data_IF_574447415103
#
_entry.id   IF_574447415103
#
_cell.length_a   1.000
_cell.length_b   1.000
_cell.length_c   1.000
_cell.angle_alpha   90.00
_cell.angle_beta   90.00
_cell.angle_gamma   90.00
#
_symmetry.space_group_name_H-M   'P 1'
#
loop_
_entity.id
_entity.type
_entity.pdbx_description
1 polymer ?
#
# COMPACT_ATOMS: atom_id res chain seq x y z
N UNK A 1 44.64 -25.58 73.66
CA UNK A 1 44.31 -24.44 74.84
C UNK A 1 43.11 -23.68 73.65
N UNK A 2 41.93 -24.08 74.20
CA UNK A 2 40.67 -23.39 73.71
C UNK A 2 40.64 -22.27 73.69
N UNK A 3 39.45 -21.61 72.87
CA UNK A 3 38.90 -20.63 72.96
C UNK A 3 37.38 -20.73 71.86
N UNK A 4 36.39 -20.76 72.65
CA UNK A 4 35.10 -20.67 71.70
C UNK A 4 34.85 -19.42 71.51
N UNK A 5 34.27 -18.91 70.43
CA UNK A 5 33.85 -17.86 70.47
C UNK A 5 32.86 -17.55 69.56
N UNK A 6 31.06 -17.67 70.06
CA UNK A 6 29.93 -17.15 70.36
C UNK A 6 29.43 -17.09 68.45
N UNK A 7 28.28 -18.17 67.62
CA UNK A 7 27.50 -17.76 66.94
C UNK A 7 26.33 -16.56 67.73
N UNK A 8 26.38 -15.68 66.76
CA UNK A 8 25.06 -14.79 66.59
C UNK A 8 24.27 -15.03 65.12
N UNK A 9 23.16 -15.65 65.35
CA UNK A 9 22.43 -15.58 64.58
C UNK A 9 21.65 -13.98 64.03
N UNK A 10 21.63 -13.56 63.16
CA UNK A 10 20.83 -12.79 62.59
C UNK A 10 20.24 -12.53 61.71
N UNK A 11 18.79 -13.49 62.02
CA UNK A 11 18.30 -13.74 60.78
C UNK A 11 17.30 -12.26 60.58
N UNK A 12 17.60 -11.29 59.35
CA UNK A 12 16.93 -10.48 58.91
C UNK A 12 16.20 -10.50 57.97
N UNK A 13 14.70 -10.86 58.34
CA UNK A 13 13.69 -10.73 57.04
C UNK A 13 13.88 -9.64 56.27
N UNK A 14 14.09 -9.49 55.22
CA UNK A 14 13.77 -8.81 53.91
C UNK A 14 13.08 -8.57 53.06
N UNK A 15 11.47 -8.02 53.54
CA UNK A 15 10.13 -8.59 52.34
C UNK A 15 10.28 -7.43 51.65
N UNK A 16 10.92 -8.03 50.80
CA UNK A 16 11.05 -6.63 49.72
C UNK A 16 9.70 -6.81 49.04
N UNK A 17 8.31 -5.54 49.35
CA UNK A 17 6.99 -5.55 49.09
C UNK A 17 7.67 -5.15 47.18
N UNK A 18 7.89 -6.16 46.06
CA UNK A 18 7.10 -5.81 44.98
C UNK A 18 6.01 -5.15 44.69
N UNK A 19 6.09 -3.56 44.67
CA UNK A 19 5.11 -3.07 43.94
C UNK A 19 5.62 -3.12 42.59
N UNK A 20 4.67 -3.99 41.68
CA UNK A 20 4.45 -4.35 40.52
C UNK A 20 3.69 -2.73 40.15
N UNK A 21 4.28 -2.02 39.75
CA UNK A 21 3.75 -0.36 39.05
C UNK A 21 3.28 -1.03 37.76
N UNK A 22 2.27 -1.41 37.32
CA UNK A 22 1.82 -1.59 35.81
C UNK A 22 1.94 -0.36 35.72
N UNK A 23 2.79 0.06 35.00
CA UNK A 23 2.75 1.05 33.81
C UNK A 23 2.16 0.75 32.56
N UNK A 24 0.83 1.29 32.99
CA UNK A 24 -0.13 1.10 31.94
C UNK A 24 0.62 2.19 30.71
N UNK A 25 0.56 1.32 29.42
CA UNK A 25 0.79 1.84 28.45
C UNK A 25 -0.21 2.44 28.27
N UNK A 26 -0.22 4.39 27.67
CA UNK A 26 -1.19 5.01 27.46
C UNK A 26 -2.27 4.44 26.27
N UNK A 27 -3.18 3.67 26.16
CA UNK A 27 -3.75 3.52 25.38
C UNK A 27 -3.75 5.07 24.44
N UNK A 28 -3.31 4.61 23.36
CA UNK A 28 -3.69 5.75 21.99
C UNK A 28 -4.59 5.65 21.98
N UNK A 29 -5.39 6.49 22.35
CA UNK A 29 -6.78 7.59 22.01
C UNK A 29 -6.82 7.54 20.64
N UNK A 30 -6.73 7.05 19.81
CA UNK A 30 -7.38 7.42 18.86
C UNK A 30 -8.32 8.41 18.46
N UNK A 31 -7.80 9.92 18.41
CA UNK A 31 -8.98 10.89 18.09
C UNK A 31 -10.12 10.19 17.64
N UNK A 32 -11.66 10.51 17.74
CA UNK A 32 -12.49 10.30 17.08
C UNK A 32 -12.50 11.38 16.28
N UNK A 33 -11.76 10.31 14.71
CA UNK A 33 -11.64 11.63 13.35
C UNK A 33 -13.24 11.25 12.75
N UNK A 34 -13.68 12.25 11.96
CA UNK A 34 -14.67 11.91 11.56
C UNK A 34 -14.48 11.13 10.35
N UNK A 35 -15.75 10.43 10.07
CA UNK A 35 -16.05 9.87 9.10
C UNK A 35 -15.68 10.97 7.96
N UNK A 36 -14.78 9.90 6.71
CA UNK A 36 -14.42 10.76 5.48
C UNK A 36 -14.89 10.16 4.50
N UNK A 37 -15.80 10.58 3.43
CA UNK A 37 -15.73 10.65 2.12
C UNK A 37 -15.09 11.43 0.84
N UNK A 38 -14.10 10.91 0.34
CA UNK A 38 -13.14 11.79 -0.30
C UNK A 38 -13.44 11.51 -1.93
N UNK A 39 -13.79 12.28 -2.77
CA UNK A 39 -13.74 11.81 -4.52
C UNK A 39 -12.89 12.48 -5.35
N UNK A 40 -12.21 12.29 -5.94
CA UNK A 40 -11.14 12.01 -7.00
C UNK A 40 -11.31 11.88 -8.27
N UNK A 41 -10.69 12.90 -9.05
CA UNK A 41 -10.84 12.42 -10.68
C UNK A 41 -9.23 12.30 -11.09
N UNK A 42 -8.96 11.24 -11.64
CA UNK A 42 -7.29 11.61 -12.47
C UNK A 42 -7.40 11.29 -14.26
N UNK A 43 -6.58 12.18 -14.39
CA UNK A 43 -6.70 11.97 -16.08
C UNK A 43 -5.12 11.60 -16.54
N UNK A 44 -5.51 11.02 -17.83
CA UNK A 44 -3.65 11.30 -18.36
C UNK A 44 -3.85 11.91 -19.58
N UNK A 45 -3.51 12.63 -20.03
CA UNK A 45 -3.51 13.70 -21.25
C UNK A 45 -4.80 14.50 -21.07
N UNK A 46 -5.13 14.40 -22.32
CA UNK A 46 -6.60 14.85 -22.11
C UNK A 46 -7.75 13.77 -21.94
N UNK A 47 -7.47 13.01 -21.31
CA UNK A 47 -8.64 11.69 -21.25
C UNK A 47 -9.01 11.69 -19.92
N UNK A 48 -9.83 11.22 -19.48
CA UNK A 48 -10.56 10.96 -18.44
C UNK A 48 -9.76 9.43 -17.40
N UNK A 49 -9.14 9.38 -16.71
CA UNK A 49 -8.44 7.82 -16.75
C UNK A 49 -9.94 6.85 -15.67
N UNK A 50 -9.74 7.84 -14.46
CA UNK A 50 -10.45 6.92 -13.36
C UNK A 50 -10.94 8.39 -12.51
N UNK A 51 -12.25 7.99 -11.81
CA UNK A 51 -12.74 8.26 -10.52
C UNK A 51 -12.48 7.61 -9.55
N UNK A 52 -12.07 8.16 -8.30
CA UNK A 52 -11.92 7.38 -7.59
C UNK A 52 -12.88 7.90 -5.87
N UNK A 53 -13.43 7.40 -5.39
CA UNK A 53 -13.73 7.77 -4.26
C UNK A 53 -13.38 6.60 -2.82
N UNK A 54 -13.28 7.44 -1.83
CA UNK A 54 -12.31 7.29 -0.88
C UNK A 54 -13.65 7.31 0.61
N UNK A 55 -13.82 6.30 1.33
CA UNK A 55 -14.21 6.01 2.56
C UNK A 55 -13.47 5.92 3.74
N UNK A 56 -13.65 6.47 4.70
CA UNK A 56 -12.40 5.94 5.82
C UNK A 56 -13.39 6.06 6.89
N UNK A 57 -13.53 5.47 7.32
CA UNK A 57 -14.12 5.44 9.21
C UNK A 57 -13.14 4.63 9.79
N UNK A 58 -12.61 5.58 11.24
CA UNK A 58 -11.65 5.14 11.69
C UNK A 58 -10.03 4.34 11.26
N UNK A 59 -10.36 2.89 11.88
CA UNK A 59 -9.08 1.79 11.36
C UNK A 59 -9.31 1.52 9.78
N UNK A 60 -10.41 2.10 9.55
CA UNK A 60 -11.39 1.20 8.17
C UNK A 60 -11.33 2.22 6.97
N UNK A 61 -11.08 1.54 5.53
CA UNK A 61 -11.81 2.44 4.57
C UNK A 61 -12.00 1.10 3.64
N UNK A 62 -12.45 2.12 2.43
CA UNK A 62 -13.20 1.60 0.88
C UNK A 62 -12.78 2.57 0.12
N UNK A 63 -12.08 1.75 -1.32
CA UNK A 63 -12.19 2.38 -2.21
C UNK A 63 -12.77 1.77 -3.06
N UNK A 64 -13.72 2.99 -3.96
CA UNK A 64 -14.22 2.67 -5.62
C UNK A 64 -13.36 3.12 -6.13
N UNK A 65 -13.31 2.50 -7.48
CA UNK A 65 -12.24 2.52 -8.51
C UNK A 65 -12.97 2.58 -9.60
N UNK A 66 -13.29 3.79 -10.29
CA UNK A 66 -14.30 3.68 -11.80
C UNK A 66 -13.46 3.97 -12.93
N UNK A 67 -13.41 3.36 -13.62
CA UNK A 67 -12.92 3.42 -15.30
C UNK A 67 -13.86 4.00 -16.08
N UNK A 68 -13.41 5.06 -17.21
CA UNK A 68 -14.32 5.46 -17.95
C UNK A 68 -14.91 4.94 -18.93
N UNK A 69 -13.47 4.44 -19.64
CA UNK A 69 -13.61 3.66 -21.00
C UNK A 69 -12.96 2.46 -20.66
N UNK A 70 -13.98 1.12 -20.85
CA UNK A 70 -12.77 -0.30 -21.41
C UNK A 70 -11.79 -0.04 -22.50
N UNK A 71 -10.76 -0.07 -22.74
CA UNK A 71 -10.07 -0.15 -23.72
C UNK A 71 -10.48 -1.69 -23.76
N UNK A 72 -10.76 -2.01 -24.77
CA UNK A 72 -11.44 -3.42 -26.17
C UNK A 72 -11.01 -5.14 -25.41
N UNK A 73 -10.55 -4.90 -24.21
CA UNK A 73 -10.66 -6.20 -23.07
C UNK A 73 -11.13 -5.93 -21.36
N UNK A 74 -10.84 -4.40 -21.12
CA UNK A 74 -11.46 -4.38 -19.69
C UNK A 74 -12.60 -3.30 -19.78
N UNK A 75 -13.88 -4.26 -20.23
CA UNK A 75 -14.79 -3.39 -20.21
C UNK A 75 -15.16 -3.03 -18.44
N UNK A 76 -15.34 -1.92 -18.09
CA UNK A 76 -15.23 -1.06 -17.04
C UNK A 76 -15.64 -1.75 -15.80
N UNK A 77 -14.15 -1.83 -15.33
CA UNK A 77 -14.06 -3.11 -13.81
C UNK A 77 -14.55 -2.18 -13.14
N UNK A 78 -15.45 -1.87 -12.28
CA UNK A 78 -15.83 -1.44 -11.03
C UNK A 78 -14.82 -1.96 -9.66
N UNK A 79 -13.48 -1.86 -9.59
CA UNK A 79 -12.83 -2.28 -8.56
C UNK A 79 -13.22 -1.94 -6.91
N UNK A 80 -13.43 -2.59 -5.81
CA UNK A 80 -14.23 -2.07 -4.83
C UNK A 80 -12.78 -2.49 -4.05
N UNK A 81 -11.72 -2.00 -2.97
CA UNK A 81 -11.28 -2.31 -2.41
C UNK A 81 -11.49 -1.76 -0.95
N UNK A 82 -11.72 -2.72 0.38
CA UNK A 82 -11.92 -2.23 1.21
C UNK A 82 -10.72 -3.23 2.19
N UNK A 83 -10.34 -2.10 3.09
CA UNK A 83 -9.24 -2.56 4.12
C UNK A 83 -9.74 -2.36 5.71
N UNK A 84 -9.69 -3.82 6.29
CA UNK A 84 -10.33 -3.53 7.72
C UNK A 84 -8.45 -3.20 8.51
N UNK A 85 -8.15 -2.58 8.62
CA UNK A 85 -6.38 -2.50 9.58
C UNK A 85 -6.67 -2.80 10.71
N UNK A 86 -7.89 -2.87 11.48
CA UNK A 86 -8.04 -3.17 12.85
C UNK A 86 -8.13 -5.06 12.71
N UNK A 87 -8.32 -5.48 11.78
CA UNK A 87 -8.47 -6.74 11.31
C UNK A 87 -7.31 -7.49 10.64
N UNK A 88 -6.29 -6.71 10.27
CA UNK A 88 -5.40 -6.54 9.33
C UNK A 88 -5.77 -7.62 8.22
N UNK A 89 -6.87 -7.29 7.33
CA UNK A 89 -7.57 -8.19 6.27
C UNK A 89 -7.72 -7.17 5.54
N UNK A 90 -7.78 -7.16 3.64
CA UNK A 90 -7.97 -6.53 3.15
C UNK A 90 -9.11 -7.54 1.86
N UNK A 91 -10.09 -6.96 1.15
CA UNK A 91 -10.91 -7.15 0.27
C UNK A 91 -10.72 -6.97 -0.77
N UNK A 92 -10.84 -7.29 -1.95
CA UNK A 92 -10.95 -6.88 -3.42
C UNK A 92 -11.90 -7.28 -4.15
N UNK A 93 -12.63 -6.44 -4.75
CA UNK A 93 -14.04 -6.59 -4.90
C UNK A 93 -14.36 -6.54 -6.35
N UNK A 94 -14.88 -7.32 -7.08
CA UNK A 94 -15.04 -7.43 -8.48
C UNK A 94 -16.77 -6.55 -8.66
N UNK A 95 -17.09 -5.97 -8.87
CA UNK A 95 -18.50 -5.77 -8.19
C UNK A 95 -19.60 -6.09 -9.45
N UNK A 96 -19.28 -5.91 -10.51
CA UNK A 96 -19.74 -6.54 -11.80
C UNK A 96 -19.96 -7.49 -11.67
N UNK A 97 -18.59 -9.16 -11.31
CA UNK A 97 -19.03 -10.18 -11.58
C UNK A 97 -19.47 -11.18 -10.09
N UNK A 98 -19.73 -10.01 -9.08
CA UNK A 98 -19.57 -10.31 -7.47
C UNK A 98 -18.76 -11.42 -7.59
N UNK A 99 -17.60 -10.92 -7.59
CA UNK A 99 -16.15 -11.77 -7.09
C UNK A 99 -15.39 -10.97 -6.43
N UNK A 100 -14.85 -11.77 -4.78
CA UNK A 100 -13.88 -11.09 -4.55
C UNK A 100 -12.87 -12.02 -4.46
N UNK A 101 -11.42 -10.94 -3.93
CA UNK A 101 -10.27 -11.82 -3.43
C UNK A 101 -9.83 -11.44 -1.72
N UNK A 102 -9.63 -11.98 -1.06
CA UNK A 102 -8.96 -12.01 0.50
C UNK A 102 -7.73 -11.37 0.42
N UNK A 103 -6.99 -10.29 0.72
CA UNK A 103 -5.35 -10.83 1.67
C UNK A 103 -5.24 -9.81 2.47
N UNK A 104 -4.15 -10.69 3.73
CA UNK A 104 -3.86 -10.15 4.37
C UNK A 104 -3.10 -8.85 4.80
N UNK A 105 -3.51 -7.77 5.45
CA UNK A 105 -2.51 -6.57 5.88
C UNK A 105 -1.28 -7.21 6.43
N UNK A 106 -0.22 -7.35 5.90
CA UNK A 106 1.31 -7.84 6.29
C UNK A 106 1.82 -6.47 6.46
N UNK A 107 2.55 -5.97 7.61
CA UNK A 107 3.93 -4.97 7.74
C UNK A 107 4.52 -5.32 6.48
N UNK A 108 4.96 -4.13 5.83
CA UNK A 108 5.95 -4.51 4.65
C UNK A 108 7.53 -4.65 5.46
N UNK A 109 7.74 -4.14 6.54
CA UNK A 109 9.15 -4.15 7.37
C UNK A 109 9.15 -5.60 7.34
N UNK A 110 7.77 -6.47 8.02
CA UNK A 110 7.95 -8.01 8.42
C UNK A 110 7.91 -8.56 7.41
N UNK A 111 7.57 -8.02 6.01
CA UNK A 111 7.40 -9.19 4.96
C UNK A 111 9.07 -9.12 4.46
N UNK A 112 9.62 -8.25 4.64
CA UNK A 112 10.95 -7.74 4.15
C UNK A 112 12.29 -8.90 4.88
N UNK A 113 11.43 -8.48 5.81
CA UNK A 113 12.07 -9.55 7.00
C UNK A 113 12.30 -10.96 6.71
N UNK A 114 10.98 -11.53 6.18
CA UNK A 114 10.56 -13.12 6.02
C UNK A 114 11.28 -13.17 5.14
N UNK A 115 11.33 -12.43 3.64
CA UNK A 115 12.03 -12.18 2.53
C UNK A 115 13.25 -12.54 2.69
N UNK A 116 13.80 -14.03 2.48
CA UNK A 116 14.74 -14.45 2.76
C UNK A 116 15.87 -13.72 1.85
N UNK A 117 16.91 -13.51 2.72
CA UNK A 117 18.38 -12.67 1.77
C UNK A 117 18.51 -13.70 0.88
N UNK A 118 18.66 -15.06 0.72
CA UNK A 118 18.76 -15.99 -0.51
C UNK A 118 18.28 -15.14 -1.87
N UNK A 119 16.86 -14.23 -1.83
CA UNK A 119 16.39 -14.15 -3.44
C UNK A 119 17.31 -12.82 -4.09
N UNK A 120 17.62 -11.33 -3.23
CA UNK A 120 18.28 -10.51 -2.85
C UNK A 120 19.92 -11.26 -3.63
N UNK A 121 20.26 -12.02 -3.09
CA UNK A 121 22.01 -12.30 -3.40
C UNK A 121 22.09 -13.34 -5.07
N UNK A 122 20.94 -13.76 -5.04
CA UNK A 122 20.66 -14.17 -6.89
C UNK A 122 20.17 -13.31 -7.96
N UNK A 123 20.20 -12.15 -7.34
CA UNK A 123 19.94 -10.95 -8.43
C UNK A 123 21.29 -10.80 -9.09
N UNK A 124 21.43 -11.16 -10.02
CA UNK A 124 22.54 -10.81 -10.98
C UNK A 124 22.39 -9.71 -11.49
N UNK A 125 21.82 -9.09 -11.93
CA UNK A 125 21.35 -8.02 -12.60
C UNK A 125 22.35 -6.73 -12.53
N UNK A 126 22.05 -5.77 -13.35
CA UNK A 126 22.73 -4.60 -13.02
C UNK A 126 21.94 -3.67 -11.94
N UNK A 127 22.93 -2.72 -11.02
CA UNK A 127 22.41 -1.86 -10.62
C UNK A 127 21.83 -0.92 -11.24
N UNK A 128 19.99 -0.39 -10.39
CA UNK A 128 19.49 0.89 -10.80
C UNK A 128 19.32 1.87 -9.54
N UNK A 129 19.98 3.23 -10.16
CA UNK A 129 19.84 3.76 -8.46
C UNK A 129 18.07 4.54 -9.22
N UNK A 130 17.76 4.68 -8.07
CA UNK A 130 15.95 5.59 -8.21
C UNK A 130 16.35 6.57 -6.91
N UNK A 131 16.41 7.83 -7.57
CA UNK A 131 16.82 8.84 -6.48
C UNK A 131 15.67 10.24 -6.22
N UNK A 132 15.48 10.08 -5.08
CA UNK A 132 13.50 10.46 -4.64
C UNK A 132 14.15 11.65 -4.15
N UNK A 133 13.78 13.10 -4.81
CA UNK A 133 14.04 14.51 -3.92
C UNK A 133 12.41 14.88 -3.89
N UNK A 134 12.24 15.04 -2.69
CA UNK A 134 10.89 15.42 -2.04
C UNK A 134 11.04 16.93 -1.66
N UNK A 135 10.14 17.79 -1.60
CA UNK A 135 10.88 19.34 -1.11
C UNK A 135 9.04 19.74 -0.74
N UNK A 136 8.83 20.06 0.56
CA UNK A 136 8.13 21.39 0.66
C UNK A 136 7.94 22.86 0.41
N UNK A 137 7.46 23.11 -0.33
CA UNK A 137 7.85 24.27 -0.94
C UNK A 137 7.71 25.80 0.13
N UNK A 138 6.90 25.70 1.13
CA UNK A 138 6.85 26.45 2.56
C UNK A 138 5.42 27.41 2.31
N UNK A 139 4.63 27.09 0.29
CA UNK A 139 3.81 27.60 0.44
C UNK A 139 2.54 26.70 1.23
N UNK A 140 1.60 27.20 1.52
CA UNK A 140 0.14 27.22 2.33
C UNK A 140 -0.90 27.63 1.19
N UNK A 141 -2.28 26.57 1.52
CA UNK A 141 -3.35 27.73 0.51
C UNK A 141 -4.41 26.98 1.63
N UNK A 142 -5.53 27.45 2.00
CA UNK A 142 -6.45 27.07 2.60
C UNK A 142 -7.59 26.13 1.65
N UNK A 143 -8.04 25.11 1.87
CA UNK A 143 -9.06 23.97 1.27
C UNK A 143 -10.20 23.60 2.05
N UNK A 144 -11.68 24.17 1.69
CA UNK A 144 -12.15 23.88 3.32
C UNK A 144 -12.05 24.23 4.42
N UNK A 145 -11.80 23.08 5.31
CA UNK A 145 -11.31 23.71 6.76
C UNK A 145 -9.63 23.15 6.92
N UNK A 146 -9.32 22.56 5.79
CA UNK A 146 -7.43 22.06 6.06
C UNK A 146 -6.78 22.95 5.66
N UNK A 147 -5.90 22.85 5.83
CA UNK A 147 -4.21 23.77 5.50
C UNK A 147 -3.77 22.55 4.50
N UNK A 148 -3.48 23.20 2.92
CA UNK A 148 -2.82 22.31 2.18
C UNK A 148 -1.58 22.83 2.03
N UNK A 149 -0.64 21.92 1.55
CA UNK A 149 0.53 22.89 1.51
C UNK A 149 1.21 22.11 -0.23
N UNK A 150 2.33 22.91 -0.57
CA UNK A 150 2.38 22.90 -1.76
C UNK A 150 3.61 22.26 -1.66
N UNK A 151 3.74 20.37 -2.13
CA UNK A 151 5.65 19.75 -1.90
C UNK A 151 5.28 19.27 -3.70
N UNK A 152 6.52 19.66 -4.10
CA UNK A 152 7.52 19.12 -5.36
C UNK A 152 8.19 17.75 -4.91
N UNK A 153 7.68 16.67 -6.11
CA UNK A 153 8.63 15.61 -6.32
C UNK A 153 9.03 14.94 -7.25
N UNK A 154 10.75 14.78 -7.44
CA UNK A 154 11.10 14.86 -8.74
C UNK A 154 12.07 13.37 -8.20
N UNK A 155 11.19 12.00 -9.06
CA UNK A 155 12.23 10.70 -9.10
C UNK A 155 12.73 10.49 -10.31
N UNK A 156 14.48 10.20 -10.31
CA UNK A 156 15.49 9.82 -11.39
C UNK A 156 15.51 8.35 -11.48
N UNK A 157 15.13 7.38 -12.20
CA UNK A 157 15.30 6.19 -12.23
C UNK A 157 17.27 6.33 -13.05
N UNK A 158 18.30 5.95 -13.06
CA UNK A 158 19.68 5.67 -13.43
C UNK A 158 19.96 4.52 -13.60
N UNK A 159 19.51 3.38 -14.68
CA UNK A 159 20.18 2.85 -14.68
C UNK A 159 21.27 2.16 -15.11
N UNK A 160 22.27 1.53 -14.62
CA UNK A 160 23.25 0.79 -15.13
C UNK A 160 23.81 0.06 -16.06
N UNK A 161 25.05 -0.28 -16.56
CA UNK A 161 25.54 -0.83 -17.53
C UNK A 161 24.49 -2.64 -17.29
N UNK A 162 23.47 -2.71 -18.56
CA UNK A 162 23.42 -3.81 -18.61
C UNK A 162 22.12 -4.22 -17.93
N UNK A 163 21.52 -2.54 -17.38
CA UNK A 163 20.11 -2.85 -16.83
C UNK A 163 19.36 -3.05 -17.67
N UNK A 164 18.00 -4.03 -17.55
CA UNK A 164 17.04 -4.20 -18.31
C UNK A 164 15.73 -3.03 -17.75
N UNK A 165 16.05 -2.21 -16.45
CA UNK A 165 15.08 -0.93 -16.52
C UNK A 165 15.54 0.20 -17.61
N UNK A 166 14.05 0.90 -18.12
CA UNK A 166 15.09 1.83 -18.70
C UNK A 166 14.75 3.08 -17.97
N UNK A 167 15.65 4.26 -17.88
CA UNK A 167 16.05 5.34 -17.53
C UNK A 167 14.96 6.15 -17.99
N UNK A 168 14.42 6.80 -16.82
CA UNK A 168 12.96 7.43 -16.44
C UNK A 168 12.95 8.83 -15.34
N UNK A 169 12.68 9.78 -15.62
CA UNK A 169 12.32 11.35 -14.60
C UNK A 169 11.00 11.02 -14.51
N UNK A 170 10.33 11.44 -13.40
CA UNK A 170 9.23 11.70 -13.05
C UNK A 170 9.05 12.84 -12.28
N UNK A 171 8.04 14.11 -12.28
CA UNK A 171 8.03 15.44 -12.05
C UNK A 171 6.85 15.24 -11.38
N UNK A 172 6.72 15.17 -10.03
CA UNK A 172 5.22 16.12 -9.44
C UNK A 172 5.10 17.01 -8.65
N UNK A 173 3.96 17.96 -9.30
CA UNK A 173 3.79 19.50 -8.34
C UNK A 173 2.52 19.33 -8.37
N UNK A 174 2.14 19.64 -6.63
CA UNK A 174 1.09 19.14 -6.03
C UNK A 174 0.76 19.86 -4.51
N UNK A 175 -0.69 20.25 -4.20
CA UNK A 175 -1.08 20.53 -3.43
C UNK A 175 -1.82 19.11 -2.10
N UNK A 176 -1.45 19.11 -0.84
CA UNK A 176 -1.87 17.93 -0.48
C UNK A 176 -2.39 18.67 0.99
N UNK A 177 -3.18 17.61 1.48
CA UNK A 177 -3.63 17.71 2.53
C UNK A 177 -3.18 16.80 3.62
N UNK A 178 -3.24 16.79 4.85
CA UNK A 178 -3.13 16.34 5.96
C UNK A 178 -3.94 15.35 6.57
N UNK A 179 -4.16 14.03 6.11
CA UNK A 179 -6.03 13.66 6.65
C UNK A 179 -5.45 12.60 7.34
N UNK A 180 -5.38 12.81 9.06
CA UNK A 180 -5.07 11.49 10.03
C UNK A 180 -5.83 10.47 9.89
N UNK A 181 -5.61 9.18 10.18
CA UNK A 181 -5.96 8.12 9.96
C UNK A 181 -6.12 7.49 8.49
N UNK A 182 -5.42 7.70 7.43
CA UNK A 182 -4.94 6.66 6.27
C UNK A 182 -3.73 6.04 6.79
N UNK A 183 -3.54 5.45 8.12
CA UNK A 183 -2.37 4.87 8.23
C UNK A 183 -2.24 3.24 7.64
N UNK A 184 -3.37 2.95 6.84
CA UNK A 184 -3.25 1.96 6.28
C UNK A 184 -2.86 2.21 4.77
N UNK A 185 -2.63 3.48 3.86
CA UNK A 185 -2.57 3.38 3.12
C UNK A 185 -1.30 4.09 2.87
N UNK A 186 -0.26 4.01 3.89
CA UNK A 186 0.93 4.77 3.92
C UNK A 186 1.82 3.53 3.48
N UNK A 187 1.47 2.38 4.16
CA UNK A 187 2.21 1.16 3.93
C UNK A 187 2.21 0.53 2.73
N UNK A 188 1.51 0.84 1.87
CA UNK A 188 1.08 0.02 1.02
C UNK A 188 1.37 1.01 -0.42
N UNK A 189 1.39 2.25 -0.52
CA UNK A 189 1.82 3.35 -1.04
C UNK A 189 2.85 3.72 -1.80
N UNK A 190 4.03 3.36 -0.76
CA UNK A 190 5.16 3.47 -1.53
C UNK A 190 6.39 2.66 -1.44
N UNK A 191 5.35 1.40 -1.79
CA UNK A 191 6.15 0.16 -1.49
C UNK A 191 5.64 -0.51 -3.18
N UNK A 192 4.58 -0.28 -3.93
CA UNK A 192 3.85 -1.17 -4.84
C UNK A 192 4.50 -0.33 -5.87
N UNK A 193 4.58 1.42 -6.21
CA UNK A 193 5.27 2.02 -6.81
C UNK A 193 6.45 1.27 -7.72
N UNK A 194 7.34 1.51 -6.73
CA UNK A 194 8.98 0.82 -6.63
C UNK A 194 8.81 -0.53 -7.05
N UNK A 195 8.02 -1.96 -6.47
CA UNK A 195 7.93 -2.70 -7.11
C UNK A 195 7.31 -3.18 -8.36
N UNK A 196 6.48 -2.68 -8.93
CA UNK A 196 5.50 -3.08 -9.87
C UNK A 196 6.63 -2.63 -11.11
N UNK A 197 7.85 -1.54 -11.22
CA UNK A 197 8.59 -1.63 -11.90
C UNK A 197 10.07 -2.34 -11.89
N UNK A 198 10.40 -3.17 -10.90
CA UNK A 198 11.67 -4.08 -10.73
C UNK A 198 11.21 -5.15 -11.78
N UNK A 199 12.06 -5.19 -12.81
CA UNK A 199 12.28 -6.18 -13.44
C UNK A 199 13.17 -7.06 -12.69
N UNK A 200 12.87 -8.27 -12.69
CA UNK A 200 13.11 -9.42 -11.42
C UNK A 200 14.63 -9.43 -11.67
N UNK A 201 15.38 -9.22 -12.51
CA UNK A 201 17.01 -9.30 -12.76
C UNK A 201 17.73 -8.13 -12.69
N UNK A 202 17.09 -6.58 -12.11
CA UNK A 202 17.75 -5.60 -11.82
C UNK A 202 17.97 -5.47 -10.09
N UNK A 203 19.22 -4.86 -9.71
CA UNK A 203 19.24 -4.25 -7.92
C UNK A 203 18.83 -2.77 -8.04
N UNK A 204 17.52 -2.95 -7.02
CA UNK A 204 17.07 -1.59 -6.91
C UNK A 204 18.41 -1.20 -5.87
N UNK A 205 18.53 0.28 -6.10
CA UNK A 205 18.83 1.01 -4.94
C UNK A 205 18.41 2.33 -4.51
N UNK A 206 17.86 2.94 -3.73
CA UNK A 206 17.18 4.10 -3.53
C UNK A 206 17.96 4.96 -2.76
N UNK A 207 18.01 6.59 -3.35
CA UNK A 207 18.77 7.63 -2.51
C UNK A 207 17.49 8.42 -2.39
N UNK A 208 17.49 9.02 -1.04
CA UNK A 208 16.23 10.20 -0.47
C UNK A 208 17.05 11.17 -0.59
N UNK A 209 16.96 12.56 -1.23
CA UNK A 209 17.76 13.60 -1.26
C UNK A 209 16.52 14.73 -0.35
N UNK A 210 15.45 14.58 -0.13
CA UNK A 210 14.15 15.20 0.77
C UNK A 210 13.40 14.23 1.47
N UNK A 211 12.67 14.81 2.63
CA UNK A 211 11.76 14.58 3.41
C UNK A 211 10.38 15.10 3.27
N UNK A 212 9.80 15.75 2.53
CA UNK A 212 8.55 16.29 2.23
C UNK A 212 7.74 15.09 2.42
N UNK A 213 6.67 14.73 3.53
CA UNK A 213 5.96 14.03 3.39
C UNK A 213 4.81 14.25 2.51
N UNK A 214 3.98 13.06 1.25
CA UNK A 214 3.15 13.32 0.89
C UNK A 214 1.84 13.29 1.28
N UNK A 215 0.97 14.10 1.38
CA UNK A 215 -0.66 14.17 2.25
C UNK A 215 -1.30 13.38 1.47
N UNK A 216 -2.46 13.81 1.42
CA UNK A 216 -3.99 13.29 0.82
C UNK A 216 -3.83 14.32 -0.58
N UNK A 217 -3.67 13.84 -2.03
CA UNK A 217 -3.77 15.16 -2.99
C UNK A 217 -4.87 15.56 -3.25
N UNK A 218 -4.73 17.22 -3.07
CA UNK A 218 -6.24 17.86 -3.70
C UNK A 218 -6.04 18.43 -5.30
N UNK A 219 -4.73 18.48 -5.41
CA UNK A 219 -4.01 18.99 -6.85
C UNK A 219 -3.02 18.15 -6.96
N UNK A 220 -2.78 17.99 -7.85
CA UNK A 220 -1.43 16.77 -8.37
C UNK A 220 -1.49 17.26 -10.05
N UNK A 221 -0.32 17.81 -10.30
CA UNK A 221 0.11 17.16 -11.96
C UNK A 221 1.53 16.36 -11.64
N UNK A 222 1.37 15.74 -12.63
CA UNK A 222 2.32 14.15 -12.66
C UNK A 222 2.78 14.43 -14.20
N UNK A 223 4.77 14.32 -14.19
CA UNK A 223 4.45 14.27 -15.76
C UNK A 223 5.88 13.56 -15.54
N UNK A 224 5.66 12.35 -16.13
CA UNK A 224 6.47 11.25 -16.89
C UNK A 224 7.37 11.36 -18.39
N UNK A 225 8.70 10.82 -18.08
CA UNK A 225 9.55 11.10 -19.12
C UNK A 225 10.17 9.38 -19.05
N UNK A 226 10.37 8.97 -20.16
CA UNK A 226 10.70 7.44 -20.47
C UNK A 226 10.90 7.26 -21.88
N UNK A 227 12.33 6.97 -22.15
CA UNK A 227 13.17 6.77 -23.47
C UNK A 227 12.13 7.92 -24.30
N UNK A 228 12.29 9.00 -24.04
CA UNK A 228 11.92 10.36 -24.92
C UNK A 228 10.43 10.06 -25.10
N UNK A 229 9.65 9.55 -24.26
CA UNK A 229 7.79 9.55 -24.36
C UNK A 229 7.69 10.52 -23.13
N UNK A 230 6.87 11.83 -23.11
CA UNK A 230 6.55 12.59 -22.05
C UNK A 230 4.71 12.16 -21.51
N UNK A 231 4.70 11.32 -20.78
CA UNK A 231 3.32 11.74 -20.15
C UNK A 231 2.71 12.48 -19.21
N UNK A 232 1.61 12.64 -19.41
CA UNK A 232 1.10 13.90 -18.24
C UNK A 232 0.07 13.40 -17.73
N UNK A 233 -0.19 13.05 -16.67
CA UNK A 233 -1.37 12.64 -15.45
C UNK A 233 -1.77 13.60 -14.33
N UNK A 234 -3.04 13.91 -14.20
CA UNK A 234 -3.76 15.16 -13.10
C UNK A 234 -4.43 14.30 -12.25
N UNK A 235 -4.43 15.10 -11.20
CA UNK A 235 -5.31 14.32 -9.85
C UNK A 235 -6.01 15.63 -9.37
N UNK A 236 -7.46 15.63 -9.25
CA UNK A 236 -8.06 16.60 -9.18
C UNK A 236 -9.00 16.11 -8.18
N UNK A 237 -9.11 16.83 -6.64
CA UNK A 237 -10.20 16.63 -5.84
C UNK A 237 -11.23 17.17 -6.19
N UNK A 238 -12.53 16.49 -6.13
CA UNK A 238 -14.31 17.10 -6.78
C UNK A 238 -14.78 17.07 -5.28
N UNK A 239 -14.43 16.57 -4.24
CA UNK A 239 -15.66 16.47 -3.03
C UNK A 239 -14.84 15.77 -1.84
N UNK A 240 -15.40 16.47 -0.80
CA UNK A 240 -14.69 16.19 0.16
C UNK A 240 -15.74 15.85 1.41
N UNK A 241 -15.87 15.38 2.32
CA UNK A 241 -17.57 15.02 3.01
C UNK A 241 -17.18 14.28 4.71
N UNK A 242 -17.35 14.85 5.43
CA UNK A 242 -17.04 14.23 7.40
C UNK A 242 -18.98 13.87 7.62
N UNK A 243 -19.35 13.64 6.84
CA UNK A 243 -20.71 12.99 7.20
C UNK A 243 -20.70 11.64 8.04
N UNK A 244 -21.21 11.04 8.75
CA UNK A 244 -21.26 9.86 9.54
C UNK A 244 -21.62 8.63 8.31
N UNK A 245 -20.54 7.70 7.90
CA UNK A 245 -20.78 6.67 7.22
C UNK A 245 -21.39 5.46 7.51
N UNK A 246 -22.04 5.04 6.70
CA UNK A 246 -22.83 3.20 7.68
C UNK A 246 -21.90 2.59 7.74
N UNK A 247 -21.70 1.73 9.00
CA UNK A 247 -20.47 0.66 9.19
C UNK A 247 -20.35 -0.27 7.60
N UNK A 248 -21.44 -1.27 7.61
CA UNK A 248 -21.45 -2.03 6.64
C UNK A 248 -20.61 -1.89 5.36
N UNK A 249 -20.34 -0.32 4.72
CA UNK A 249 -19.77 -0.44 3.44
C UNK A 249 -18.09 -0.89 4.24
N UNK A 250 -17.73 -1.06 4.94
CA UNK A 250 -16.32 -1.83 5.51
C UNK A 250 -16.59 -2.93 5.45
N UNK A 251 -17.86 -3.54 5.77
CA UNK A 251 -17.80 -5.34 5.21
C UNK A 251 -17.83 -5.85 4.02
N UNK A 252 -17.81 -6.89 4.03
CA UNK A 252 -17.86 -7.89 2.36
C UNK A 252 -19.24 -8.33 2.44
N UNK A 253 -19.98 -7.17 1.49
CA UNK A 253 -21.21 -7.70 0.97
C UNK A 253 -21.87 -9.10 0.80
N UNK A 254 -22.82 -9.76 1.21
CA UNK A 254 -23.33 -10.44 0.50
C UNK A 254 -23.45 -11.26 -0.50
N UNK A 255 -23.67 -12.01 -0.95
CA UNK A 255 -23.92 -12.70 -2.40
C UNK A 255 -22.72 -12.47 -3.22
N UNK A 256 -21.35 -12.34 -3.03
CA UNK A 256 -20.03 -12.42 -3.55
C UNK A 256 -19.26 -13.70 -3.51
N UNK A 257 -19.07 -14.31 -4.34
CA UNK A 257 -18.39 -15.82 -4.58
C UNK A 257 -16.67 -15.71 -4.28
N UNK A 258 -15.87 -16.07 -3.94
CA UNK A 258 -14.66 -16.20 -3.57
C UNK A 258 -13.83 -16.29 -4.87
N UNK A 259 -12.93 -15.83 -5.19
CA UNK A 259 -12.04 -15.64 -6.49
C UNK A 259 -11.27 -16.78 -6.28
N UNK A 260 -10.97 -17.37 -8.02
CA UNK A 260 -10.23 -18.74 -8.20
C UNK A 260 -8.84 -18.05 -8.01
N UNK A 261 -8.12 -18.74 -6.88
CA UNK A 261 -6.37 -18.68 -6.33
C UNK A 261 -6.12 -19.30 -7.40
N UNK A 262 -4.80 -18.07 -7.90
CA UNK A 262 -3.49 -18.38 -8.85
C UNK A 262 -2.39 -18.62 -7.76
N UNK A 263 -1.47 -19.91 -8.57
CA UNK A 263 -0.42 -20.90 -7.72
C UNK A 263 0.63 -19.85 -7.09
N UNK A 264 0.70 -18.77 -7.82
CA UNK A 264 1.70 -17.14 -7.40
C UNK A 264 1.46 -16.14 -6.27
N UNK A 265 0.48 -16.64 -5.41
CA UNK A 265 -0.44 -16.13 -4.34
C UNK A 265 -1.11 -15.13 -4.96
N UNK A 266 -1.63 -14.96 -6.22
CA UNK A 266 -2.92 -14.13 -6.58
C UNK A 266 -4.12 -14.39 -6.80
N UNK A 267 -5.02 -13.94 -7.20
CA UNK A 267 -6.32 -14.23 -7.49
C UNK A 267 -7.16 -13.88 -8.55
N UNK A 268 -7.85 -14.76 -9.76
CA UNK A 268 -8.47 -14.19 -10.89
C UNK A 268 -9.99 -13.68 -10.44
N UNK A 269 -9.65 -12.25 -10.49
CA UNK A 269 -10.74 -11.81 -10.25
C UNK A 269 -12.56 -11.92 -11.43
N UNK A 270 -12.10 -12.53 -12.68
CA UNK A 270 -12.70 -12.28 -13.49
C UNK A 270 -13.31 -13.88 -13.27
N UNK A 271 -12.95 -14.54 -12.30
CA UNK A 271 -13.63 -16.25 -12.25
C UNK A 271 -13.51 -16.51 -10.64
N UNK A 272 -14.44 -17.32 -10.55
CA UNK A 272 -15.18 -17.52 -9.12
C UNK A 272 -14.47 -19.12 -8.64
N UNK A 273 -14.09 -19.19 -7.35
CA UNK A 273 -13.09 -20.40 -7.32
C UNK A 273 -14.26 -21.47 -7.34
N UNK A 274 -14.89 -22.61 -8.73
CA UNK A 274 -15.50 -23.64 -8.49
C UNK A 274 -14.80 -24.28 -9.11
N UNK A 275 -14.59 -26.00 -8.79
CA UNK A 275 -13.86 -26.89 -9.03
C UNK A 275 -13.76 -27.11 -10.78
N UNK A 276 -14.60 -26.86 -11.66
CA UNK A 276 -14.65 -26.46 -12.72
C UNK A 276 -13.17 -25.48 -13.33
N UNK A 277 -13.69 -24.15 -12.56
CA UNK A 277 -12.47 -23.38 -12.68
C UNK A 277 -11.14 -23.59 -12.16
N UNK A 278 -10.97 -24.69 -11.28
CA UNK A 278 -9.65 -25.22 -10.79
C UNK A 278 -8.80 -26.05 -11.64
N UNK A 279 -9.87 -26.96 -12.38
CA UNK A 279 -9.46 -28.00 -13.18
C UNK A 279 -8.89 -27.65 -14.58
N UNK A 280 -9.59 -26.31 -15.02
CA UNK A 280 -9.28 -25.46 -15.66
C UNK A 280 -7.93 -24.48 -16.02
N UNK A 281 -8.00 -24.62 -14.84
CA UNK A 281 -6.35 -23.31 -14.47
C UNK A 281 -5.24 -24.51 -14.80
N UNK A 282 -5.05 -25.59 -14.03
CA UNK A 282 -4.53 -26.54 -13.57
C UNK A 282 -4.02 -27.28 -14.78
N UNK A 283 -5.40 -27.57 -16.03
CA UNK A 283 -4.99 -28.38 -16.76
C UNK A 283 -4.22 -27.00 -17.56
N UNK A 284 -4.53 -25.89 -18.03
CA UNK A 284 -3.97 -24.94 -18.59
C UNK A 284 -2.19 -25.01 -18.24
N UNK A 285 -2.21 -24.75 -16.75
CA UNK A 285 -0.83 -24.62 -16.36
C UNK A 285 0.12 -26.30 -16.78
N UNK A 286 -0.77 -27.20 -16.40
CA UNK A 286 0.08 -28.46 -17.12
C UNK A 286 0.60 -28.71 -18.64
N UNK A 287 -0.30 -28.54 -19.11
CA UNK A 287 -0.12 -28.55 -20.92
C UNK A 287 0.94 -27.23 -21.47
N UNK A 288 1.07 -25.76 -20.34
CA UNK A 288 2.75 -25.23 -20.56
C UNK A 288 3.63 -25.96 -19.86
N UNK A 289 3.58 -26.54 -19.21
CA UNK A 289 4.47 -27.15 -18.61
C UNK A 289 5.15 -28.39 -19.52
N UNK A 290 4.25 -29.36 -19.95
CA UNK A 290 4.59 -30.17 -21.17
C UNK A 290 4.99 -29.69 -22.48
N UNK A 291 4.17 -28.38 -22.97
CA UNK A 291 5.05 -28.26 -23.82
C UNK A 291 6.17 -27.76 -23.97
N UNK A 292 7.03 -26.94 -22.63
CA UNK A 292 8.13 -26.45 -22.31
C UNK A 292 9.27 -27.71 -22.30
N UNK A 293 8.98 -29.00 -21.85
CA UNK A 293 9.66 -30.03 -22.10
C UNK A 293 10.28 -30.69 -23.76
N UNK A 294 9.36 -30.17 -24.54
CA UNK A 294 9.47 -30.87 -25.85
C UNK A 294 10.00 -29.57 -26.76
N UNK A 295 10.64 -28.55 -26.26
CA UNK A 295 11.58 -27.17 -27.01
C UNK A 295 13.00 -27.41 -26.26
#
# INVERSE_FOLDING_TARGET
MAKMGNLVTFSSIFSLLLLAASIGFPKFVVPNLPDLAIKTRRTSGDRLWQVNTLYVRGARQRTEIMTEKPTSRSDGMNIVLIQQCDAKRSFTLNERDKIYATSEIEDWSERLKKARPVRLAQMSGAEVLTTIDSVDTGERRQFVHYTARHVKVKIRVDPGPGASTPASEEETDGWYIDLPGLGCQEQASSGFALLGMANRLDRFRTKWLGKAPRGYPIEETTIRTEAGSKTTSEVELLEISETPLDPSIFELPAGYSQALQTGNGGADLNKPDTISNRAQYYWARLSFWVRGLFR
#
